data_IF_428725349369
#
_entry.id   IF_428725349369
#
_cell.length_a   1.000
_cell.length_b   1.000
_cell.length_c   1.000
_cell.angle_alpha   90.00
_cell.angle_beta   90.00
_cell.angle_gamma   90.00
#
_symmetry.space_group_name_H-M   'P 1'
#
loop_
_entity.id
_entity.type
_entity.pdbx_description
1 polymer ?
#
# COMPACT_ATOMS: atom_id res chain seq x y z
N UNK A 1 8.65 26.17 11.69
CA UNK A 1 7.16 25.41 11.33
C UNK A 1 5.97 26.32 12.18
N UNK A 2 5.44 26.25 11.66
CA UNK A 2 4.05 27.27 12.18
C UNK A 2 2.91 26.28 12.64
N UNK A 3 2.57 26.47 14.07
CA UNK A 3 1.23 25.40 14.59
C UNK A 3 -0.05 26.57 13.55
N UNK A 4 -0.81 25.48 13.21
CA UNK A 4 -1.84 26.09 12.03
C UNK A 4 -2.95 26.13 13.49
N UNK A 5 -3.13 27.45 13.11
CA UNK A 5 -4.03 28.22 14.61
C UNK A 5 -5.09 27.83 13.42
N UNK A 6 -5.98 27.78 12.50
CA UNK A 6 -6.50 27.38 11.71
C UNK A 6 -7.58 26.48 12.85
N UNK A 7 -8.84 27.12 13.69
CA UNK A 7 -9.84 26.05 13.36
C UNK A 7 -9.48 26.25 15.44
N UNK A 8 -8.36 26.88 16.03
CA UNK A 8 -7.89 27.07 17.15
C UNK A 8 -8.05 28.29 17.86
N UNK A 9 -8.98 28.58 18.66
CA UNK A 9 -8.86 29.75 19.89
C UNK A 9 -8.24 29.93 21.48
N UNK A 10 -7.67 30.70 21.61
CA UNK A 10 -7.32 30.98 23.14
C UNK A 10 -9.47 31.08 23.70
N UNK A 11 -9.25 30.15 25.12
CA UNK A 11 -10.13 30.15 25.52
C UNK A 11 -10.11 30.88 27.19
N UNK A 12 -8.90 30.87 27.53
CA UNK A 12 -8.47 31.23 28.95
C UNK A 12 -6.63 31.61 29.10
N UNK A 13 -6.71 32.69 29.53
CA UNK A 13 -4.97 32.90 30.08
C UNK A 13 -5.49 32.87 31.99
N UNK A 14 -4.28 32.02 32.72
CA UNK A 14 -3.97 32.44 33.46
C UNK A 14 -2.64 32.97 34.14
N UNK A 15 -1.94 33.24 35.01
CA UNK A 15 -0.90 33.63 35.22
C UNK A 15 0.23 32.42 35.08
N UNK A 16 0.09 31.29 35.39
CA UNK A 16 0.45 29.75 34.92
C UNK A 16 0.11 29.23 34.41
N UNK A 17 -1.26 29.29 33.48
CA UNK A 17 -1.17 28.33 32.12
C UNK A 17 -2.25 29.29 31.68
N UNK A 18 -2.15 28.88 29.84
CA UNK A 18 -2.65 29.67 28.80
C UNK A 18 -3.82 28.39 28.38
N UNK A 19 -5.25 28.62 28.22
CA UNK A 19 -5.70 26.97 27.81
C UNK A 19 -6.50 28.18 26.40
N UNK A 20 -6.38 26.53 25.25
CA UNK A 20 -7.32 26.93 24.37
C UNK A 20 -8.01 25.72 24.06
N UNK A 21 -8.71 26.17 23.05
CA UNK A 21 -9.76 25.00 22.04
C UNK A 21 -9.59 24.74 21.15
N UNK A 22 -9.55 23.95 20.16
CA UNK A 22 -9.23 23.50 18.98
C UNK A 22 -10.47 22.87 18.36
N UNK A 23 -11.17 23.13 17.27
CA UNK A 23 -12.37 22.47 16.48
C UNK A 23 -11.68 20.82 15.82
N UNK A 24 -10.57 20.83 15.50
CA UNK A 24 -10.22 19.90 15.00
C UNK A 24 -9.04 19.20 15.96
N UNK A 25 -9.14 17.83 15.09
CA UNK A 25 -8.63 16.61 16.38
C UNK A 25 -6.74 16.98 15.83
N UNK A 26 -6.12 17.34 16.98
CA UNK A 26 -4.50 16.87 16.75
C UNK A 26 -3.82 16.60 18.09
N UNK A 27 -4.87 15.26 18.20
CA UNK A 27 -4.55 13.95 18.67
C UNK A 27 -3.61 13.46 18.30
N UNK A 28 -3.40 13.17 16.68
CA UNK A 28 -2.14 12.19 16.20
C UNK A 28 -0.69 12.98 16.31
N UNK A 29 -1.05 14.56 16.99
CA UNK A 29 0.42 15.08 16.94
C UNK A 29 0.71 14.67 18.16
N UNK A 30 0.22 13.75 19.20
CA UNK A 30 1.37 12.95 20.36
C UNK A 30 2.10 11.70 19.97
N UNK A 31 1.87 11.56 18.47
CA UNK A 31 2.79 10.18 18.30
C UNK A 31 3.34 10.96 16.95
N UNK A 32 3.01 12.19 16.46
CA UNK A 32 3.82 12.89 15.17
C UNK A 32 4.16 14.06 15.46
N UNK A 33 4.06 15.07 16.36
CA UNK A 33 4.63 16.28 16.90
C UNK A 33 5.50 15.74 18.35
N UNK A 34 6.05 14.69 18.68
CA UNK A 34 7.22 14.83 19.00
C UNK A 34 7.89 15.78 17.42
N UNK A 35 7.89 16.39 18.19
CA UNK A 35 8.93 18.04 17.62
C UNK A 35 10.56 17.50 18.61
N UNK A 36 10.45 16.66 18.54
CA UNK A 36 12.15 15.82 18.62
C UNK A 36 12.98 16.22 17.10
N UNK A 37 13.49 17.57 17.42
CA UNK A 37 14.75 17.33 16.48
C UNK A 37 15.29 16.07 16.53
N UNK A 38 14.72 15.27 15.17
CA UNK A 38 15.17 13.71 15.23
C UNK A 38 16.49 14.13 14.90
N UNK A 39 17.35 13.43 15.80
CA UNK A 39 18.97 13.63 15.84
C UNK A 39 19.18 13.26 14.34
N UNK A 40 19.95 13.95 13.80
CA UNK A 40 20.43 14.11 11.85
C UNK A 40 20.78 13.17 12.06
N UNK A 41 20.99 11.88 13.13
CA UNK A 41 21.17 10.10 12.57
C UNK A 41 20.07 10.20 12.14
N UNK A 42 18.71 9.57 12.79
CA UNK A 42 17.18 9.44 12.44
C UNK A 42 16.46 10.18 11.10
N UNK A 43 16.62 11.20 11.05
CA UNK A 43 16.56 11.59 9.55
C UNK A 43 17.08 11.32 9.10
N UNK A 44 18.36 10.79 9.01
CA UNK A 44 19.42 10.47 7.55
C UNK A 44 19.18 8.89 7.72
N UNK A 45 18.65 7.79 8.65
CA UNK A 45 18.36 6.62 8.37
C UNK A 45 17.08 6.50 7.90
N UNK A 46 16.24 7.11 8.05
CA UNK A 46 14.96 7.12 7.35
C UNK A 46 14.78 7.86 6.23
N UNK A 47 15.61 8.94 5.71
CA UNK A 47 16.13 9.09 3.86
C UNK A 47 16.53 7.71 3.47
N UNK A 48 18.17 6.82 4.20
CA UNK A 48 18.06 6.15 4.02
C UNK A 48 17.45 4.89 3.46
N UNK A 49 16.60 4.98 4.55
CA UNK A 49 15.36 3.24 4.00
C UNK A 49 14.78 3.66 3.15
N UNK A 50 14.30 5.35 2.79
CA UNK A 50 13.28 5.71 1.76
C UNK A 50 14.04 5.65 0.38
N UNK A 51 15.63 5.68 0.46
CA UNK A 51 16.41 5.28 -1.24
C UNK A 51 16.82 4.01 -1.11
N UNK A 52 16.63 3.00 -0.54
CA UNK A 52 16.76 1.94 -0.14
C UNK A 52 15.61 1.36 -0.85
N UNK A 53 14.57 1.99 -0.16
CA UNK A 53 13.15 1.55 -0.75
C UNK A 53 12.63 1.61 -2.27
N UNK A 54 13.27 2.88 -2.30
CA UNK A 54 13.29 3.29 -3.66
C UNK A 54 13.86 2.58 -4.51
N UNK A 55 14.99 2.00 -4.28
CA UNK A 55 15.47 1.08 -5.41
C UNK A 55 15.40 -0.36 -5.43
N UNK A 56 14.92 -1.01 -4.20
CA UNK A 56 14.30 -2.35 -4.01
C UNK A 56 12.69 -1.73 -5.13
N UNK A 57 11.95 -1.01 -4.84
CA UNK A 57 10.78 -0.93 -5.87
C UNK A 57 11.12 -0.80 -7.20
N UNK A 58 12.46 -0.02 -7.62
CA UNK A 58 12.75 -0.31 -8.63
C UNK A 58 13.36 -1.63 -9.19
N UNK A 59 14.10 -2.23 -8.69
CA UNK A 59 14.05 -3.87 -9.05
C UNK A 59 13.66 -4.89 -8.76
N UNK A 60 12.49 -4.78 -8.33
CA UNK A 60 10.82 -5.49 -7.81
C UNK A 60 10.08 -5.15 -8.73
N UNK A 61 9.84 -3.88 -9.42
CA UNK A 61 9.41 -3.58 -10.94
C UNK A 61 10.14 -3.68 -12.06
N UNK A 62 11.18 -4.19 -12.49
CA UNK A 62 12.54 -4.54 -13.31
C UNK A 62 12.07 -6.11 -13.19
N UNK A 63 11.87 -6.49 -11.61
CA UNK A 63 12.13 -8.31 -11.69
C UNK A 63 10.53 -8.62 -12.55
N UNK A 64 9.23 -8.13 -11.92
CA UNK A 64 7.67 -7.65 -12.38
C UNK A 64 7.39 -7.70 -13.84
N UNK A 65 8.10 -6.56 -14.34
CA UNK A 65 8.04 -6.82 -15.81
C UNK A 65 8.61 -7.86 -16.63
N UNK A 66 9.70 -8.52 -16.26
CA UNK A 66 10.34 -9.70 -16.71
C UNK A 66 9.55 -10.77 -16.40
N UNK A 67 9.10 -11.08 -15.08
CA UNK A 67 7.92 -12.14 -15.01
C UNK A 67 6.75 -11.60 -16.23
N UNK A 68 6.46 -10.62 -16.05
CA UNK A 68 5.04 -10.35 -16.86
C UNK A 68 5.04 -10.92 -18.28
N UNK A 69 6.39 -10.44 -18.64
CA UNK A 69 6.80 -11.09 -20.30
C UNK A 69 6.73 -12.46 -20.43
N UNK A 70 8.03 -13.07 -19.53
CA UNK A 70 8.21 -14.41 -18.99
C UNK A 70 6.67 -15.52 -19.05
N UNK A 71 6.26 -14.88 -18.49
CA UNK A 71 4.72 -15.58 -17.87
C UNK A 71 4.09 -15.46 -19.58
N UNK A 72 3.69 -14.55 -19.82
CA UNK A 72 2.91 -15.03 -21.07
C UNK A 72 3.57 -16.07 -22.56
N UNK A 73 5.12 -16.51 -21.90
CA UNK A 73 5.48 -17.49 -22.66
C UNK A 73 5.16 -18.91 -22.40
N UNK A 74 4.48 -18.90 -20.74
CA UNK A 74 4.22 -20.44 -20.58
C UNK A 74 3.04 -21.18 -20.72
N UNK A 75 2.75 -22.26 -20.87
CA UNK A 75 0.99 -23.01 -21.08
C UNK A 75 0.49 -22.77 -20.32
N UNK A 76 -0.92 -22.03 -20.62
CA UNK A 76 -1.36 -21.83 -20.18
C UNK A 76 -2.44 -22.66 -18.75
N UNK A 77 -2.05 -22.50 -17.52
CA UNK A 77 -2.35 -23.24 -15.94
C UNK A 77 -3.18 -21.65 -15.42
N UNK A 78 -4.12 -22.85 -14.77
CA UNK A 78 -4.81 -21.52 -13.64
C UNK A 78 -3.93 -20.84 -12.85
N UNK A 79 -2.65 -21.53 -11.99
CA UNK A 79 -1.69 -21.54 -10.86
C UNK A 79 -1.14 -20.32 -11.53
N UNK A 80 -0.79 -20.48 -12.87
CA UNK A 80 0.31 -19.56 -13.73
C UNK A 80 -0.63 -18.23 -13.71
N UNK A 81 -2.10 -18.00 -14.00
CA UNK A 81 -2.92 -17.07 -14.06
C UNK A 81 -3.21 -16.95 -12.91
N UNK A 82 -3.55 -16.99 -12.01
CA UNK A 82 -3.23 -16.42 -10.28
C UNK A 82 -2.44 -15.98 -9.87
N UNK A 83 -0.66 -16.13 -9.98
CA UNK A 83 0.14 -15.63 -9.87
C UNK A 83 0.58 -14.25 -10.69
N UNK A 84 0.05 -14.80 -11.95
CA UNK A 84 0.16 -13.54 -13.05
C UNK A 84 -0.63 -12.35 -12.46
N UNK A 85 -1.91 -12.07 -12.37
CA UNK A 85 -2.69 -11.71 -11.28
C UNK A 85 -2.18 -10.73 -10.32
N UNK A 86 -1.84 -12.00 -9.19
CA UNK A 86 -1.02 -11.28 -7.93
C UNK A 86 0.18 -10.18 -8.27
N UNK A 87 0.93 -10.59 -9.35
CA UNK A 87 1.98 -10.26 -9.27
C UNK A 87 1.62 -9.11 -10.19
N UNK A 88 0.96 -8.74 -11.03
CA UNK A 88 0.37 -7.45 -11.75
C UNK A 88 -0.52 -6.51 -10.56
N UNK A 89 -1.12 -6.90 -9.70
CA UNK A 89 -1.59 -6.18 -8.32
C UNK A 89 -0.55 -5.35 -7.75
N UNK A 90 0.32 -5.97 -7.49
CA UNK A 90 1.83 -5.75 -6.51
C UNK A 90 2.82 -4.72 -7.25
N UNK A 91 2.80 -4.73 -8.82
CA UNK A 91 3.40 -3.70 -9.64
C UNK A 91 2.45 -2.66 -9.63
N UNK A 92 1.32 -2.54 -9.69
CA UNK A 92 0.49 -1.78 -9.94
C UNK A 92 0.47 -0.84 -8.71
N UNK A 93 0.65 -1.24 -7.72
CA UNK A 93 0.89 -1.12 -6.22
C UNK A 93 1.52 -0.01 -6.18
N UNK A 94 3.05 -0.33 -6.38
CA UNK A 94 4.11 0.07 -6.08
C UNK A 94 4.39 1.33 -7.49
N UNK A 95 4.06 1.15 -8.37
CA UNK A 95 4.00 2.65 -9.36
C UNK A 95 3.47 3.61 -8.85
N UNK A 96 2.12 3.23 -8.14
CA UNK A 96 1.16 4.18 -7.27
C UNK A 96 2.24 4.68 -6.28
N UNK A 97 2.47 3.63 -5.57
CA UNK A 97 3.56 4.56 -4.47
C UNK A 97 4.57 5.45 -5.15
N UNK A 98 5.31 4.67 -6.22
CA UNK A 98 6.32 5.40 -7.02
C UNK A 98 6.10 7.15 -7.05
N UNK A 99 4.61 6.86 -7.94
CA UNK A 99 3.82 8.07 -7.94
C UNK A 99 3.69 9.09 -7.43
N UNK A 100 3.31 8.83 -5.76
CA UNK A 100 2.98 8.83 -4.69
C UNK A 100 4.18 10.07 -3.85
N UNK A 101 5.27 9.57 -3.66
CA UNK A 101 5.89 9.65 -2.88
C UNK A 101 6.98 10.99 -2.91
N UNK A 102 6.87 11.64 -4.12
CA UNK A 102 7.40 12.65 -4.99
C UNK A 102 6.30 14.15 -4.72
N UNK A 103 5.01 13.57 -4.34
CA UNK A 103 3.74 14.94 -4.88
C UNK A 103 3.38 14.93 -3.58
N UNK A 104 3.97 15.35 -2.34
CA UNK A 104 3.37 15.44 -0.98
C UNK A 104 2.93 16.39 -0.76
N UNK A 105 3.03 17.89 -1.71
CA UNK A 105 2.46 19.37 -1.96
C UNK A 105 1.08 19.28 -1.52
N UNK A 106 0.07 18.35 -2.57
CA UNK A 106 -1.04 18.39 -2.53
C UNK A 106 -1.48 17.53 -1.75
N UNK A 107 -2.27 17.71 -0.99
CA UNK A 107 -3.62 17.20 -0.06
C UNK A 107 -4.63 16.06 -0.86
N UNK A 108 -4.76 16.51 -1.80
CA UNK A 108 -5.64 15.87 -2.93
C UNK A 108 -5.32 14.52 -3.58
N UNK A 109 -3.82 14.77 -4.14
CA UNK A 109 -3.02 13.87 -4.79
C UNK A 109 -2.57 12.64 -3.39
N UNK A 110 -2.27 13.23 -2.70
CA UNK A 110 -1.83 12.13 -1.28
C UNK A 110 -2.64 11.66 -1.19
N UNK A 111 -4.22 11.95 -0.74
CA UNK A 111 -5.58 11.08 -0.29
C UNK A 111 -5.64 10.35 -1.21
N UNK A 112 -5.69 10.27 -2.75
CA UNK A 112 -5.98 9.91 -3.83
C UNK A 112 -4.80 8.15 -3.93
N UNK A 113 -3.66 8.58 -3.72
CA UNK A 113 -2.58 7.49 -3.55
C UNK A 113 -2.94 7.11 -2.76
N UNK A 114 -3.20 7.21 -1.01
CA UNK A 114 -3.50 6.25 0.11
C UNK A 114 -4.58 5.42 -0.49
N UNK A 115 -5.63 5.63 -0.99
CA UNK A 115 -6.87 5.26 -1.04
C UNK A 115 -6.55 3.76 -2.11
N UNK A 116 -5.84 4.70 -3.36
CA UNK A 116 -5.33 3.30 -4.17
C UNK A 116 -4.66 2.48 -3.19
N UNK A 117 -3.41 2.85 -2.78
CA UNK A 117 -2.43 1.68 -1.96
C UNK A 117 -3.09 0.87 -1.25
N UNK A 118 -4.61 1.22 -0.47
CA UNK A 118 -5.06 0.67 0.22
C UNK A 118 -6.29 -0.80 -0.32
N UNK A 119 -6.58 -0.33 -1.61
CA UNK A 119 -7.96 -0.85 -2.59
C UNK A 119 -6.01 -2.48 -3.13
N UNK A 120 -5.50 -1.49 -4.04
CA UNK A 120 -4.67 -2.67 -4.52
C UNK A 120 -3.92 -3.68 -3.25
N UNK A 121 -3.50 -3.05 -1.99
CA UNK A 121 -2.78 -4.17 -1.39
C UNK A 121 -3.96 -5.15 -0.77
N UNK A 122 -5.49 -4.73 -0.24
CA UNK A 122 -6.62 -5.46 -0.53
C UNK A 122 -6.72 -6.62 -1.61
N UNK A 123 -6.89 -6.13 -2.65
CA UNK A 123 -6.12 -7.32 -3.94
C UNK A 123 -5.16 -8.34 -3.71
N UNK A 124 -4.04 -7.74 -3.67
CA UNK A 124 -2.95 -8.72 -3.23
C UNK A 124 -3.68 -9.45 -2.40
N UNK A 125 -3.96 -9.22 -1.32
CA UNK A 125 -4.32 -10.16 -0.20
C UNK A 125 -5.67 -11.44 -0.42
N UNK A 126 -6.31 -10.96 -0.77
CA UNK A 126 -7.03 -11.61 -1.92
C UNK A 126 -6.85 -12.68 -2.62
N UNK A 127 -6.02 -12.42 -3.55
CA UNK A 127 -5.28 -13.20 -4.40
C UNK A 127 -4.38 -13.96 -3.92
N UNK A 128 -3.50 -13.35 -2.70
CA UNK A 128 -2.89 -14.53 -2.07
C UNK A 128 -3.47 -15.62 -1.48
N UNK A 129 -4.96 -15.04 -1.00
CA UNK A 129 -5.57 -15.73 0.07
C UNK A 129 -6.47 -16.87 -1.36
N UNK A 130 -6.30 -16.59 -2.03
CA UNK A 130 -7.11 -17.53 -3.68
C UNK A 130 -5.41 -18.81 -4.25
N UNK A 131 -4.38 -18.20 -3.86
CA UNK A 131 -3.82 -18.87 -4.12
C UNK A 131 -3.96 -19.80 -3.06
N UNK A 132 -3.45 -20.07 -1.97
CA UNK A 132 -3.44 -20.70 -0.65
C UNK A 132 -4.39 -21.64 -1.13
N UNK A 133 -5.73 -20.95 -1.43
CA UNK A 133 -7.10 -22.11 -1.52
C UNK A 133 -6.44 -22.98 -2.84
N UNK A 134 -6.10 -22.18 -3.69
CA UNK A 134 -5.94 -23.32 -5.02
C UNK A 134 -5.13 -24.20 -5.07
N UNK A 135 -3.90 -23.86 -3.86
CA UNK A 135 -2.85 -24.61 -3.24
C UNK A 135 -3.52 -25.83 -2.57
N UNK A 136 -4.00 -25.48 -1.69
CA UNK A 136 -5.23 -26.59 -0.82
C UNK A 136 -5.84 -27.51 -1.68
N UNK A 137 -6.75 -27.01 -2.47
CA UNK A 137 -7.35 -28.08 -3.38
C UNK A 137 -6.49 -29.09 -4.50
N UNK A 138 -5.18 -28.14 -4.73
CA UNK A 138 -4.39 -28.96 -5.54
C UNK A 138 -3.88 -30.51 -4.85
N UNK A 139 -3.57 -29.96 -3.31
CA UNK A 139 -3.52 -31.22 -2.47
C UNK A 139 -4.13 -32.13 -2.17
N UNK A 140 -5.59 -31.78 -1.92
CA UNK A 140 -6.68 -32.50 -1.16
C UNK A 140 -7.53 -33.16 -2.28
N UNK A 141 -7.63 -32.99 -3.55
CA UNK A 141 -8.38 -33.35 -5.00
C UNK A 141 -7.34 -34.29 -5.50
N UNK A 142 -7.98 -35.16 -5.65
CA UNK A 142 -7.05 -36.37 -6.63
C UNK A 142 -7.67 -35.97 -8.11
N UNK A 143 -7.83 -34.43 -8.75
CA UNK A 143 -8.24 -34.49 -9.77
C UNK A 143 -7.35 -33.66 -9.93
N UNK A 144 -6.83 -32.96 -11.43
CA UNK A 144 -6.22 -31.96 -11.90
C UNK A 144 -7.06 -30.34 -11.83
N UNK A 145 -6.58 -29.83 -10.87
CA UNK A 145 -7.62 -28.43 -10.41
C UNK A 145 -7.22 -26.96 -11.25
N UNK A 146 -5.72 -27.56 -11.95
CA UNK A 146 -4.84 -26.86 -12.97
C UNK A 146 -5.32 -26.14 -14.18
N UNK A 147 -6.63 -27.14 -14.64
CA UNK A 147 -6.92 -27.64 -15.83
C UNK A 147 -8.67 -27.74 -15.73
N UNK A 148 -8.89 -26.25 -15.54
CA UNK A 148 -10.61 -25.65 -15.36
C UNK A 148 -11.43 -24.16 -15.67
N UNK A 149 -11.98 -23.66 -15.43
CA UNK A 149 -12.84 -22.82 -15.90
C UNK A 149 -12.24 -21.69 -14.16
N UNK A 150 -11.82 -20.53 -14.41
CA UNK A 150 -11.48 -19.88 -13.76
C UNK A 150 -12.67 -18.76 -12.73
N UNK A 151 -13.52 -18.91 -13.69
CA UNK A 151 -14.30 -17.90 -13.08
C UNK A 151 -14.52 -17.58 -11.43
N UNK A 152 -14.64 -18.72 -10.76
CA UNK A 152 -14.73 -18.36 -9.12
C UNK A 152 -13.47 -17.85 -8.50
N UNK A 153 -12.17 -18.07 -8.80
CA UNK A 153 -11.42 -17.18 -8.24
C UNK A 153 -11.06 -16.00 -8.83
N UNK A 154 -11.46 -15.80 -10.02
CA UNK A 154 -11.90 -13.96 -10.40
C UNK A 154 -12.93 -13.58 -9.35
N UNK A 155 -13.61 -13.96 -8.97
CA UNK A 155 -14.37 -13.43 -8.37
C UNK A 155 -14.39 -12.95 -6.95
N UNK A 156 -13.65 -14.33 -6.32
CA UNK A 156 -13.09 -13.99 -5.04
C UNK A 156 -11.47 -12.88 -4.93
N UNK A 157 -10.70 -13.00 -6.02
CA UNK A 157 -9.54 -12.08 -6.19
C UNK A 157 -10.12 -10.63 -5.88
N UNK A 158 -10.97 -10.58 -7.01
CA UNK A 158 -11.13 -9.10 -7.96
C UNK A 158 -12.50 -8.20 -6.73
N UNK A 159 -13.06 -8.63 -6.20
CA UNK A 159 -14.59 -8.61 -5.39
C UNK A 159 -15.52 -8.14 -6.57
N UNK A 160 -15.45 -8.23 -7.83
CA UNK A 160 -16.43 -8.29 -8.41
C UNK A 160 -17.70 -8.96 -8.47
N UNK A 161 -18.76 -8.10 -7.39
CA UNK A 161 -19.96 -9.13 -7.91
C UNK A 161 -20.20 -8.07 -9.54
N UNK A 162 -21.14 -9.63 -9.61
CA UNK A 162 -22.20 -8.81 -10.89
C UNK A 162 -23.26 -7.94 -9.97
#
# INVERSE_FOLDING_TARGET
GGWSTNGCRRIAINWTHTTCACNHMTSFAVLSDLNLEFPPQVAFAMRIGTYIGIAVSVAILLIAFVSFVCLRGLKKSNANDIHKNLVAAIVIAEIIFLAGINRTSDTTACRLVAILLHYFFSTVFTWMLVEGVHMYRRLSEKRNVDTGRMNFYYFLGWGKSF
#
